data_IF_034006714735
#
_entry.id   IF_034006714735
#
_cell.length_a   1.000
_cell.length_b   1.000
_cell.length_c   1.000
_cell.angle_alpha   90.00
_cell.angle_beta   90.00
_cell.angle_gamma   90.00
#
_symmetry.space_group_name_H-M   'P 1'
#
loop_
_entity.id
_entity.type
_entity.pdbx_description
1 polymer ?
#
# COMPACT_ATOMS: atom_id res chain seq x y z
N UNK A 1 6.50 -41.52 -59.69
CA UNK A 1 6.00 -41.60 -58.72
C UNK A 1 7.12 -41.14 -57.42
N UNK A 2 6.97 -39.94 -56.85
CA UNK A 2 7.24 -39.08 -56.12
C UNK A 2 7.28 -38.18 -56.38
N UNK A 3 6.90 -37.40 -54.94
CA UNK A 3 7.14 -36.10 -54.21
C UNK A 3 6.20 -34.95 -54.33
N UNK A 4 5.94 -34.42 -53.00
CA UNK A 4 5.78 -32.99 -53.29
C UNK A 4 4.30 -32.36 -53.10
N UNK A 5 4.28 -31.70 -51.99
CA UNK A 5 3.68 -30.58 -51.42
C UNK A 5 2.44 -29.81 -52.01
N UNK A 6 1.47 -29.16 -50.82
CA UNK A 6 0.22 -28.17 -51.29
C UNK A 6 0.42 -28.11 -49.71
N UNK A 7 1.07 -26.88 -49.09
CA UNK A 7 0.79 -25.27 -48.96
C UNK A 7 -0.76 -24.69 -48.71
N UNK A 8 -0.65 -24.12 -47.78
CA UNK A 8 -1.96 -23.44 -47.13
C UNK A 8 -1.81 -22.90 -45.70
N UNK A 9 -1.45 -21.86 -45.93
CA UNK A 9 -1.87 -20.66 -45.12
C UNK A 9 -1.05 -20.41 -43.89
N UNK A 10 -0.51 -19.69 -43.55
CA UNK A 10 -0.08 -18.48 -42.27
C UNK A 10 -0.84 -17.81 -41.97
N UNK A 11 -1.17 -18.23 -40.70
CA UNK A 11 -2.49 -17.12 -39.83
C UNK A 11 -1.56 -16.19 -38.57
N UNK A 12 -0.96 -15.37 -38.96
CA UNK A 12 -0.23 -14.33 -38.20
C UNK A 12 -1.60 -14.21 -37.22
N UNK A 13 -1.20 -14.52 -35.60
CA UNK A 13 -1.80 -13.89 -34.72
C UNK A 13 -1.10 -12.55 -34.44
N UNK A 14 -1.88 -11.27 -34.44
CA UNK A 14 -1.57 -9.87 -34.49
C UNK A 14 -1.54 -9.99 -33.19
N UNK A 15 -0.12 -10.18 -32.00
CA UNK A 15 -0.32 -9.01 -31.05
C UNK A 15 -0.64 -8.01 -30.57
N UNK A 16 -2.07 -8.04 -29.87
CA UNK A 16 -2.45 -7.01 -29.19
C UNK A 16 -1.51 -6.88 -27.60
N UNK A 17 -0.81 -5.62 -28.00
CA UNK A 17 -0.66 -5.05 -26.64
C UNK A 17 -1.71 -5.38 -25.76
N UNK A 18 -1.97 -6.13 -24.60
CA UNK A 18 -2.31 -5.92 -23.51
C UNK A 18 -1.96 -4.00 -22.71
N UNK A 19 -2.79 -3.27 -22.74
CA UNK A 19 -2.51 -2.18 -22.64
C UNK A 19 -2.47 -1.93 -20.62
N UNK A 20 -1.60 -1.67 -20.91
CA UNK A 20 -0.57 -2.10 -19.67
C UNK A 20 -1.40 -0.92 -18.73
N UNK A 21 -2.41 -0.76 -18.33
CA UNK A 21 -3.04 0.18 -17.41
C UNK A 21 -1.98 0.71 -16.53
N UNK A 22 -1.38 2.22 -16.48
CA UNK A 22 -0.61 2.36 -15.42
C UNK A 22 -1.25 2.87 -14.41
N UNK A 23 -1.59 1.78 -13.06
CA UNK A 23 -2.05 2.12 -12.32
C UNK A 23 -0.58 2.84 -11.62
N UNK A 24 -0.47 4.16 -11.89
CA UNK A 24 0.59 4.44 -11.05
C UNK A 24 0.00 4.67 -9.71
N UNK A 25 0.50 3.94 -8.59
CA UNK A 25 0.45 3.87 -7.66
C UNK A 25 1.45 5.53 -7.11
N UNK A 26 0.24 6.30 -7.09
CA UNK A 26 1.05 7.83 -7.27
C UNK A 26 0.38 8.15 -5.62
N UNK A 27 1.95 8.47 -5.43
CA UNK A 27 1.66 9.67 -3.52
C UNK A 27 0.82 10.47 -3.82
N UNK A 28 -0.50 10.48 -3.53
CA UNK A 28 -1.18 11.95 -3.55
C UNK A 28 -1.05 12.67 -2.41
N UNK A 29 -0.52 13.86 -2.84
CA UNK A 29 -0.28 14.78 -1.34
C UNK A 29 -1.79 15.62 -1.50
N UNK A 30 -1.91 15.84 -0.07
CA UNK A 30 -2.86 16.74 0.54
C UNK A 30 -2.49 17.65 0.33
N UNK A 31 -3.55 19.07 -0.17
CA UNK A 31 -4.05 19.90 -0.17
C UNK A 31 -3.23 20.67 1.39
N UNK A 32 -3.47 21.82 1.42
CA UNK A 32 -3.55 22.40 2.83
C UNK A 32 -4.66 22.22 3.86
N UNK A 33 -5.87 22.11 3.00
CA UNK A 33 -7.36 21.76 3.07
C UNK A 33 -7.56 20.63 4.05
N UNK A 34 -7.03 19.67 2.83
CA UNK A 34 -6.80 18.51 2.94
C UNK A 34 -6.03 18.41 4.67
N UNK A 35 -5.26 18.33 4.76
CA UNK A 35 -3.87 18.51 5.65
C UNK A 35 -4.39 18.73 6.88
N UNK A 36 -4.97 20.00 6.69
CA UNK A 36 -5.53 20.53 8.12
C UNK A 36 -6.74 20.08 9.01
N UNK A 37 -7.68 19.61 7.77
CA UNK A 37 -8.43 18.58 8.43
C UNK A 37 -8.52 17.54 9.10
N UNK A 38 -7.66 16.62 8.75
CA UNK A 38 -6.89 15.51 8.55
C UNK A 38 -6.21 15.41 9.69
N UNK A 39 -5.21 16.49 10.41
CA UNK A 39 -4.48 16.56 11.31
C UNK A 39 -5.71 16.83 12.60
N UNK A 40 -6.24 17.74 12.50
CA UNK A 40 -7.39 18.16 13.49
C UNK A 40 -7.75 16.48 14.01
N UNK A 41 -8.52 15.87 12.85
CA UNK A 41 -8.93 14.33 13.46
C UNK A 41 -8.22 13.67 13.58
N UNK A 42 -7.20 13.40 13.69
CA UNK A 42 -6.10 13.21 13.66
C UNK A 42 -5.44 12.85 15.42
N UNK A 43 -5.18 14.17 15.84
CA UNK A 43 -5.17 14.91 16.78
C UNK A 43 -5.93 14.62 18.15
N UNK A 44 -7.76 14.98 17.13
CA UNK A 44 -8.61 14.53 18.16
C UNK A 44 -8.63 13.10 18.38
N UNK A 45 -7.89 11.97 17.86
CA UNK A 45 -7.77 10.80 18.34
C UNK A 45 -6.36 10.42 18.87
N UNK A 46 -5.42 11.30 19.27
CA UNK A 46 -4.46 11.28 20.14
C UNK A 46 -2.87 10.92 19.25
N UNK A 47 -3.18 11.52 17.81
CA UNK A 47 -1.77 11.29 16.97
C UNK A 47 -1.14 12.72 17.14
N UNK A 48 -0.27 12.97 17.17
CA UNK A 48 0.91 14.13 17.63
C UNK A 48 1.39 14.39 16.33
N UNK A 49 1.86 15.52 15.72
CA UNK A 49 3.12 15.49 14.30
C UNK A 49 4.51 15.91 15.07
N UNK A 50 5.20 15.11 14.02
CA UNK A 50 6.81 15.29 15.08
C UNK A 50 7.34 16.75 14.55
N UNK A 51 8.32 17.11 15.29
CA UNK A 51 9.14 18.35 14.93
C UNK A 51 10.24 18.38 13.99
N UNK A 52 10.78 17.42 13.75
CA UNK A 52 12.06 17.15 13.75
C UNK A 52 11.66 16.82 11.91
N UNK A 53 10.42 15.71 11.80
CA UNK A 53 10.05 15.08 10.17
C UNK A 53 8.82 15.61 9.92
N UNK A 54 8.37 15.42 8.49
CA UNK A 54 7.21 15.52 8.32
C UNK A 54 6.16 14.47 8.31
N UNK A 55 5.85 13.33 9.70
CA UNK A 55 5.34 12.49 10.17
C UNK A 55 4.25 12.37 11.18
N UNK A 56 3.60 11.81 11.25
CA UNK A 56 2.95 11.43 12.59
C UNK A 56 3.01 10.51 13.61
N UNK A 57 2.96 10.27 14.84
CA UNK A 57 3.38 9.54 16.06
C UNK A 57 2.16 9.40 17.17
N UNK A 58 2.07 8.51 17.31
CA UNK A 58 1.38 7.93 18.66
C UNK A 58 1.91 6.46 19.27
N UNK A 59 1.70 6.58 20.88
CA UNK A 59 2.22 5.61 21.21
C UNK A 59 0.57 4.32 21.86
N UNK A 60 0.61 3.30 21.49
CA UNK A 60 -0.88 2.25 21.68
C UNK A 60 0.03 1.67 23.07
N UNK A 61 -1.19 1.27 24.38
CA UNK A 61 -0.89 0.97 25.41
C UNK A 61 -1.59 -0.12 25.20
N UNK A 62 -1.60 -1.47 25.06
CA UNK A 62 -2.42 -2.56 25.72
C UNK A 62 -2.34 -3.50 27.26
N UNK A 63 -3.54 -4.16 27.42
CA UNK A 63 -3.13 -5.11 28.33
C UNK A 63 -1.99 -6.21 28.31
N UNK A 64 -1.94 -6.35 27.02
CA UNK A 64 -0.76 -7.92 27.18
C UNK A 64 -0.30 -7.53 25.69
N UNK A 65 0.94 -8.18 25.68
CA UNK A 65 1.69 -8.42 24.17
C UNK A 65 0.93 -8.98 23.23
N UNK A 66 -0.18 -10.25 24.00
CA UNK A 66 -0.94 -10.97 22.70
C UNK A 66 -1.47 -10.06 22.45
N UNK A 67 -2.39 -9.00 22.69
CA UNK A 67 -3.05 -8.09 22.06
C UNK A 67 -2.59 -7.25 21.54
N UNK A 68 -1.55 -6.64 21.74
CA UNK A 68 -0.60 -5.74 20.81
C UNK A 68 -0.12 -6.34 19.48
N UNK A 69 0.06 -7.74 20.29
CA UNK A 69 0.93 -8.14 18.33
C UNK A 69 -0.50 -8.65 17.80
N UNK A 70 -1.75 -9.26 18.17
CA UNK A 70 -3.19 -9.07 17.12
C UNK A 70 -3.34 -8.26 16.51
N UNK A 71 -3.32 -6.94 17.23
CA UNK A 71 -3.32 -5.39 16.75
C UNK A 71 -2.12 -4.92 15.75
N UNK A 72 -0.80 -5.36 15.60
CA UNK A 72 0.27 -5.64 14.96
C UNK A 72 0.35 -6.10 13.05
N UNK A 73 -0.31 -7.26 14.18
CA UNK A 73 -1.00 -7.99 13.03
C UNK A 73 -1.55 -7.68 11.45
N UNK A 74 -3.14 -7.07 12.38
CA UNK A 74 -3.82 -6.64 11.51
C UNK A 74 -3.44 -5.32 10.79
N UNK A 75 -2.55 -4.36 11.74
CA UNK A 75 -2.10 -3.44 10.18
C UNK A 75 -0.95 -4.12 9.51
N UNK A 76 -0.34 -4.97 9.54
CA UNK A 76 0.85 -5.53 8.62
C UNK A 76 -0.17 -5.78 7.18
N UNK A 77 -1.41 -6.67 7.74
CA UNK A 77 -2.09 -7.03 6.49
C UNK A 77 -2.73 -5.72 5.83
N UNK A 78 -2.70 -4.80 6.34
CA UNK A 78 -3.40 -3.44 5.60
C UNK A 78 -2.10 -2.56 5.06
N UNK A 79 -0.92 -2.79 5.66
CA UNK A 79 -0.24 -2.13 4.96
C UNK A 79 0.56 -2.72 3.80
N UNK A 80 0.58 -3.75 3.53
CA UNK A 80 1.16 -4.70 2.12
C UNK A 80 -0.67 -4.35 1.24
N UNK A 81 -1.47 -4.45 1.70
CA UNK A 81 -2.37 -4.08 1.07
C UNK A 81 -2.89 -2.71 0.41
N UNK A 82 -1.92 -2.01 1.50
CA UNK A 82 -1.76 -0.10 0.54
C UNK A 82 -0.55 0.15 0.49
N UNK A 83 0.43 -1.05 0.10
CA UNK A 83 2.14 -0.89 -0.19
C UNK A 83 2.65 0.50 0.89
N UNK A 84 2.01 0.56 1.82
CA UNK A 84 2.63 1.94 2.74
C UNK A 84 2.89 1.36 4.37
N UNK A 85 4.18 0.92 5.03
CA UNK A 85 4.30 0.43 5.57
C UNK A 85 4.99 1.55 6.89
N UNK A 86 3.90 1.17 8.45
CA UNK A 86 4.53 1.70 9.21
C UNK A 86 6.06 2.04 9.86
N UNK A 87 6.26 2.65 10.60
CA UNK A 87 7.77 2.56 11.47
C UNK A 87 7.35 2.79 12.64
N UNK A 88 7.74 1.74 13.09
CA UNK A 88 7.02 1.31 15.24
C UNK A 88 8.35 0.48 15.52
N UNK A 89 7.78 0.71 16.95
CA UNK A 89 8.78 -0.17 17.99
C UNK A 89 7.60 -0.61 18.82
N UNK A 90 7.87 -1.88 18.98
CA UNK A 90 7.47 -2.73 20.24
C UNK A 90 8.38 -3.00 21.13
N UNK A 91 7.76 -2.77 22.71
CA UNK A 91 8.05 -3.64 23.41
C UNK A 91 6.74 -4.38 24.83
N UNK A 92 6.57 -5.72 24.43
CA UNK A 92 5.35 -6.52 25.47
C UNK A 92 3.98 -5.35 24.79
N UNK A 93 3.27 -4.85 25.84
CA UNK A 93 1.63 -4.67 25.67
C UNK A 93 2.41 -3.16 24.75
N UNK A 94 3.09 -2.28 24.37
CA UNK A 94 3.77 -1.10 23.96
C UNK A 94 4.06 -0.76 22.73
#
# INVERSE_FOLDING_TARGET
GGGARGAGATRRLLAAPASQSPTSSGTHRLTAEERNQAILDLKAAGWSELSERDAIYKEFSFHSFNQAFGFMSRVALQAEKMNHHPEWFNVYNK
#
